data_IF_506071145721
#
_entry.id   IF_506071145721
#
_cell.length_a   1.000
_cell.length_b   1.000
_cell.length_c   1.000
_cell.angle_alpha   90.00
_cell.angle_beta   90.00
_cell.angle_gamma   90.00
#
_symmetry.space_group_name_H-M   'P 1'
#
loop_
_entity.id
_entity.type
_entity.pdbx_description
1 polymer ?
#
# COMPACT_ATOMS: atom_id res chain seq x y z
N UNK A 1 10.78 3.51 -16.74
CA UNK A 1 10.06 2.93 -17.46
C UNK A 1 8.58 3.40 -17.57
N UNK A 2 7.66 3.78 -16.34
CA UNK A 2 6.35 4.41 -16.61
C UNK A 2 6.38 5.59 -16.63
N UNK A 3 7.67 6.94 -16.26
CA UNK A 3 7.02 7.99 -16.78
C UNK A 3 7.58 8.58 -18.17
N UNK A 4 8.30 7.57 -18.91
CA UNK A 4 8.90 7.40 -20.21
C UNK A 4 7.56 6.88 -20.96
N UNK A 5 7.20 5.47 -20.77
CA UNK A 5 6.01 5.14 -21.52
C UNK A 5 4.29 6.02 -21.42
N UNK A 6 4.17 7.01 -20.75
CA UNK A 6 3.05 6.94 -19.97
C UNK A 6 3.01 8.93 -19.98
N UNK A 7 4.38 9.49 -20.37
CA UNK A 7 4.19 10.87 -20.04
C UNK A 7 3.81 11.75 -18.98
N UNK A 8 3.44 10.88 -17.76
CA UNK A 8 2.88 11.04 -16.49
C UNK A 8 4.43 11.87 -15.82
N UNK A 9 4.29 12.60 -14.74
CA UNK A 9 5.29 12.76 -13.93
C UNK A 9 5.24 12.20 -13.13
N UNK A 10 6.70 11.09 -12.46
CA UNK A 10 6.48 10.51 -11.05
C UNK A 10 7.58 11.14 -10.02
N UNK A 11 6.25 11.44 -8.78
CA UNK A 11 7.62 11.63 -7.73
C UNK A 11 7.09 10.81 -6.48
N UNK A 12 8.84 10.60 -6.38
CA UNK A 12 9.02 10.02 -5.33
C UNK A 12 9.83 10.52 -4.11
N UNK A 13 9.07 10.73 -3.04
CA UNK A 13 9.01 11.38 -2.26
C UNK A 13 10.07 10.38 -1.13
N UNK A 14 11.32 11.30 -0.60
CA UNK A 14 12.30 10.66 0.49
C UNK A 14 11.92 11.24 1.84
N UNK A 15 10.87 10.27 2.62
CA UNK A 15 10.86 10.21 3.75
C UNK A 15 11.43 9.74 4.14
N UNK A 16 11.66 9.98 6.12
CA UNK A 16 12.27 9.45 6.80
C UNK A 16 12.25 8.04 7.01
N UNK A 17 13.48 7.25 7.10
CA UNK A 17 13.55 5.58 7.08
C UNK A 17 13.63 5.88 8.83
N UNK A 18 13.35 4.09 8.99
CA UNK A 18 13.68 4.12 10.60
C UNK A 18 15.31 4.36 11.05
N UNK A 19 16.01 4.41 10.27
CA UNK A 19 17.40 4.51 11.14
C UNK A 19 17.11 6.25 11.23
N UNK A 20 16.22 6.97 10.47
CA UNK A 20 16.48 8.51 10.73
C UNK A 20 15.49 8.51 11.59
N UNK A 21 14.71 7.85 12.70
CA UNK A 21 13.83 8.27 13.19
C UNK A 21 12.32 8.29 12.73
N UNK A 22 11.90 7.98 11.35
CA UNK A 22 11.07 7.87 10.85
C UNK A 22 9.85 7.05 11.39
N UNK A 23 8.98 7.17 11.92
CA UNK A 23 7.82 6.31 12.56
C UNK A 23 6.06 6.39 12.14
N UNK A 24 5.40 5.75 12.06
CA UNK A 24 3.97 5.74 11.44
C UNK A 24 3.60 7.24 11.24
N UNK A 25 3.83 7.66 13.35
CA UNK A 25 3.18 8.93 13.55
C UNK A 25 3.74 9.91 12.89
N UNK A 26 4.46 9.89 12.62
CA UNK A 26 5.37 11.36 11.72
C UNK A 26 5.61 11.29 10.45
N UNK A 27 5.61 10.07 9.89
CA UNK A 27 5.81 9.83 8.20
C UNK A 27 4.40 9.81 7.87
N UNK A 28 3.12 9.13 8.01
CA UNK A 28 1.83 9.03 7.47
C UNK A 28 1.20 10.15 7.30
N UNK A 29 1.01 11.52 8.42
CA UNK A 29 0.45 11.98 8.17
C UNK A 29 1.56 13.25 7.27
N UNK A 30 2.67 13.40 7.40
CA UNK A 30 3.31 13.85 6.41
C UNK A 30 3.56 13.39 5.06
N UNK A 31 3.30 12.07 4.34
CA UNK A 31 2.89 11.64 3.19
C UNK A 31 1.58 11.70 2.94
N UNK A 32 0.98 12.00 3.63
CA UNK A 32 -0.56 12.54 3.37
C UNK A 32 -0.95 14.14 3.08
N UNK A 33 -0.15 15.06 3.73
CA UNK A 33 0.35 16.14 3.28
C UNK A 33 1.03 16.61 2.08
N UNK A 34 1.78 15.70 1.98
CA UNK A 34 2.42 15.22 0.47
C UNK A 34 1.19 15.39 -0.55
N UNK A 35 0.33 13.90 -0.84
CA UNK A 35 -0.35 13.54 -1.49
C UNK A 35 -1.27 14.96 -1.38
N UNK A 36 -1.99 15.37 -0.19
CA UNK A 36 -2.62 16.49 -0.41
C UNK A 36 -2.15 17.99 -1.35
N UNK A 37 -0.98 18.20 -1.41
CA UNK A 37 0.07 19.13 -1.67
C UNK A 37 -0.13 19.35 -3.18
N UNK A 38 0.30 17.82 -3.84
CA UNK A 38 -0.19 17.21 -5.61
C UNK A 38 -1.26 17.45 -5.38
N UNK A 39 -2.64 17.40 -4.95
CA UNK A 39 -3.83 17.46 -5.28
C UNK A 39 -4.13 18.87 -5.50
N UNK A 40 -3.90 19.90 -4.49
CA UNK A 40 -3.90 21.07 -4.58
C UNK A 40 -3.05 21.53 -6.01
N UNK A 41 -2.12 21.37 -6.68
CA UNK A 41 -1.29 21.94 -7.71
C UNK A 41 -2.07 21.30 -8.98
N UNK A 42 -2.59 20.04 -8.81
CA UNK A 42 -1.94 19.11 -10.10
C UNK A 42 -4.32 19.00 -10.42
N UNK A 43 -4.67 18.82 -9.42
CA UNK A 43 -6.71 18.57 -9.32
C UNK A 43 -6.24 17.17 -9.06
N UNK A 44 -7.56 16.46 -8.63
CA UNK A 44 -7.65 15.40 -7.94
C UNK A 44 -7.53 14.20 -9.00
N UNK A 45 -8.15 14.54 -9.88
CA UNK A 45 -8.10 14.09 -11.19
C UNK A 45 -6.96 13.59 -11.54
N UNK A 46 -5.97 14.25 -11.56
CA UNK A 46 -4.52 13.72 -12.21
C UNK A 46 -3.44 13.47 -10.65
N UNK A 47 -3.77 13.04 -10.16
CA UNK A 47 -2.88 12.59 -8.76
C UNK A 47 -3.92 11.00 -8.54
N UNK A 48 -2.55 10.17 -8.67
CA UNK A 48 -2.83 8.63 -8.23
C UNK A 48 -1.71 8.60 -7.14
N UNK A 49 -1.96 7.32 -6.35
CA UNK A 49 -0.90 6.98 -5.53
C UNK A 49 -0.50 5.09 -5.85
N UNK A 50 0.52 5.17 -6.30
CA UNK A 50 1.87 3.77 -6.20
C UNK A 50 2.53 3.11 -4.70
N UNK A 51 2.18 2.38 -4.03
CA UNK A 51 3.29 2.17 -3.10
C UNK A 51 3.33 0.16 -3.00
N UNK A 52 4.62 -0.07 -2.96
CA UNK A 52 4.90 -1.44 -2.85
C UNK A 52 5.06 -1.82 -1.42
N UNK A 53 5.01 -3.29 -0.68
CA UNK A 53 5.60 -3.30 0.42
C UNK A 53 4.96 -2.58 1.51
N UNK A 54 6.25 -1.98 1.75
CA UNK A 54 6.37 -0.88 3.29
C UNK A 54 5.69 0.13 2.70
N UNK A 55 6.10 0.52 1.57
CA UNK A 55 5.12 1.71 1.07
C UNK A 55 3.47 1.41 0.53
N UNK A 56 3.43 0.45 -0.01
CA UNK A 56 1.71 0.34 0.31
C UNK A 56 1.26 -0.17 1.52
N UNK A 57 1.91 -0.11 2.71
CA UNK A 57 1.28 0.13 4.09
C UNK A 57 1.24 1.74 3.90
N UNK A 58 2.01 2.59 3.65
CA UNK A 58 1.82 3.99 4.00
C UNK A 58 0.96 4.63 2.94
N UNK A 59 1.31 4.52 1.80
CA UNK A 59 0.15 4.65 0.85
C UNK A 59 -1.43 4.26 1.37
N UNK A 60 -1.94 3.13 2.21
CA UNK A 60 -3.06 3.20 2.75
C UNK A 60 -3.62 3.55 3.78
N UNK A 61 -2.14 4.15 4.48
CA UNK A 61 -2.28 4.58 6.30
C UNK A 61 -2.55 6.01 5.64
N UNK A 62 -1.84 6.31 4.34
CA UNK A 62 -1.61 8.21 4.45
C UNK A 62 -3.08 8.98 3.51
N UNK A 63 -3.51 7.74 3.01
CA UNK A 63 -5.04 8.20 2.30
C UNK A 63 -6.19 8.20 3.21
N UNK A 64 -6.29 6.85 4.29
CA UNK A 64 -7.18 6.71 5.21
C UNK A 64 -6.95 8.07 6.19
N UNK A 65 -5.67 8.21 6.23
CA UNK A 65 -5.36 9.67 7.19
C UNK A 65 -6.20 10.74 6.54
N UNK A 66 -5.60 11.13 5.11
CA UNK A 66 -6.77 12.03 4.75
C UNK A 66 -8.30 11.92 4.77
N UNK A 67 -8.82 10.71 4.66
CA UNK A 67 -10.04 10.74 4.41
C UNK A 67 -10.88 11.07 6.19
N UNK A 68 -10.12 10.63 7.12
CA UNK A 68 -10.34 11.14 8.73
C UNK A 68 -10.25 12.17 9.08
N UNK A 69 -9.34 12.66 8.35
CA UNK A 69 -9.30 14.30 8.17
C UNK A 69 -9.73 15.40 7.71
N UNK A 70 -10.96 14.58 6.71
CA UNK A 70 -11.60 15.69 5.93
C UNK A 70 -10.56 16.14 4.56
N UNK A 71 -9.48 15.52 4.15
CA UNK A 71 -8.47 15.92 3.15
C UNK A 71 -9.26 15.52 1.79
N UNK A 72 -8.42 16.09 0.69
CA UNK A 72 -8.83 15.23 -0.67
C UNK A 72 -8.12 14.13 -1.11
N UNK A 73 -8.84 13.02 -1.44
CA UNK A 73 -8.00 11.63 -1.99
C UNK A 73 -7.70 11.70 -2.94
N UNK A 74 -6.58 10.83 -3.71
CA UNK A 74 -6.01 10.62 -5.16
C UNK A 74 -7.42 9.90 -6.13
N UNK A 75 -6.99 10.42 -7.33
CA UNK A 75 -7.88 9.94 -7.92
C UNK A 75 -8.01 8.15 -8.01
N UNK A 76 -6.65 7.37 -7.92
CA UNK A 76 -6.74 6.11 -7.71
C UNK A 76 -5.24 5.64 -6.73
N UNK A 77 -5.70 4.15 -6.21
CA UNK A 77 -4.70 3.71 -5.64
C UNK A 77 -4.08 2.66 -5.94
N UNK A 78 -2.83 2.40 -6.17
CA UNK A 78 -2.60 0.54 -6.58
C UNK A 78 -1.45 0.29 -5.60
N UNK A 79 -1.48 -0.72 -4.73
CA UNK A 79 -0.95 -1.19 -3.64
C UNK A 79 -0.04 -2.97 -3.95
N UNK A 80 1.10 -2.92 -4.11
CA UNK A 80 1.79 -3.73 -4.56
C UNK A 80 2.04 -4.12 -3.05
N UNK A 81 1.83 -5.73 -3.09
CA UNK A 81 2.88 -7.03 -1.66
C UNK A 81 1.92 -6.08 -0.45
N UNK A 82 1.19 -5.24 -0.20
CA UNK A 82 1.14 -4.87 0.87
C UNK A 82 1.05 -5.10 2.32
N UNK A 83 1.55 -4.53 3.41
CA UNK A 83 2.08 -4.49 4.44
C UNK A 83 1.32 -4.09 5.57
N UNK A 84 -0.25 -5.10 5.18
CA UNK A 84 -1.61 -4.53 6.34
C UNK A 84 -0.98 -4.36 7.82
N UNK A 85 -0.66 -5.73 8.41
CA UNK A 85 -0.64 -5.31 9.92
C UNK A 85 0.76 -5.52 10.29
N UNK A 86 1.25 -5.02 10.99
CA UNK A 86 3.17 -5.43 11.26
C UNK A 86 3.04 -5.44 12.11
N UNK A 87 2.07 -6.31 12.82
CA UNK A 87 2.06 -7.08 13.98
C UNK A 87 2.65 -8.80 13.49
N UNK A 88 2.48 -8.85 12.46
CA UNK A 88 2.41 -10.32 11.66
C UNK A 88 1.21 -11.16 12.33
N UNK A 89 0.38 -10.92 13.19
CA UNK A 89 -0.81 -11.82 13.78
C UNK A 89 -1.56 -12.82 13.15
N UNK A 90 -1.77 -12.62 11.76
CA UNK A 90 -2.40 -13.44 11.16
C UNK A 90 -2.09 -14.92 10.94
N UNK A 91 -3.13 -15.80 11.63
CA UNK A 91 -1.92 -17.25 11.71
C UNK A 91 -1.74 -18.39 10.32
N UNK A 92 -2.45 -17.61 9.47
CA UNK A 92 -1.99 -18.10 8.24
C UNK A 92 -0.90 -17.87 7.61
N UNK A 93 -0.54 -16.94 8.43
CA UNK A 93 1.19 -16.62 7.80
C UNK A 93 1.73 -17.78 7.83
N UNK A 94 2.12 -18.29 8.69
CA UNK A 94 2.67 -19.45 9.34
C UNK A 94 2.57 -20.71 8.26
N UNK A 95 1.59 -20.92 7.35
CA UNK A 95 0.93 -22.00 6.19
C UNK A 95 1.96 -21.51 5.06
N UNK A 96 2.41 -19.82 4.87
CA UNK A 96 2.80 -19.62 3.70
C UNK A 96 4.79 -19.71 3.98
N UNK A 97 4.82 -20.64 2.70
CA UNK A 97 6.63 -20.75 2.46
C UNK A 97 7.14 -19.10 1.51
N UNK A 98 7.20 -18.60 2.33
CA UNK A 98 8.02 -17.18 1.59
C UNK A 98 9.62 -17.07 1.26
N UNK A 99 9.95 -17.36 0.22
CA UNK A 99 11.74 -17.36 -0.70
C UNK A 99 11.98 -15.85 0.00
N UNK A 100 11.07 -14.91 0.27
CA UNK A 100 11.82 -13.28 0.17
C UNK A 100 12.17 -13.06 1.51
N UNK A 101 10.29 -12.92 2.70
CA UNK A 101 10.53 -12.19 3.43
C UNK A 101 10.50 -12.94 4.82
N UNK A 102 11.24 -12.91 5.88
CA UNK A 102 10.98 -13.69 7.26
C UNK A 102 10.38 -12.58 8.04
N UNK A 103 9.40 -14.09 8.47
CA UNK A 103 8.49 -12.77 9.72
C UNK A 103 9.11 -12.24 11.13
N UNK A 104 9.82 -12.83 11.46
CA UNK A 104 10.16 -12.37 12.82
C UNK A 104 11.23 -11.29 12.59
N UNK A 105 12.10 -10.72 12.00
CA UNK A 105 12.68 -9.55 11.42
C UNK A 105 11.38 -8.72 11.22
N UNK A 106 10.58 -9.07 10.05
CA UNK A 106 9.26 -7.82 9.97
C UNK A 106 8.71 -7.70 11.45
N UNK A 107 7.99 -8.53 12.08
CA UNK A 107 7.53 -8.00 13.74
C UNK A 107 8.44 -7.04 14.35
N UNK A 108 9.92 -6.98 14.22
CA UNK A 108 10.47 -6.03 15.02
C UNK A 108 10.68 -5.14 14.10
N UNK A 109 10.76 -5.06 12.88
CA UNK A 109 10.71 -3.38 11.76
C UNK A 109 9.64 -2.60 12.39
N UNK A 110 8.16 -3.44 12.07
CA UNK A 110 6.88 -3.46 12.26
C UNK A 110 6.47 -2.55 13.73
N UNK A 111 7.31 -2.82 15.20
CA UNK A 111 7.53 -2.03 16.41
C UNK A 111 8.58 -1.33 16.19
N UNK A 112 9.45 -0.93 15.51
CA UNK A 112 10.24 0.61 15.54
C UNK A 112 9.45 1.27 14.42
N UNK A 113 8.59 0.65 13.53
CA UNK A 113 7.97 1.60 12.59
C UNK A 113 7.01 2.26 13.58
N UNK A 114 6.23 1.56 14.06
CA UNK A 114 5.27 2.34 15.37
C UNK A 114 5.69 3.16 16.23
N UNK A 115 6.87 3.47 16.30
CA UNK A 115 7.28 4.20 17.68
C UNK A 115 7.07 4.13 19.00
N UNK A 116 5.97 5.22 19.14
CA UNK A 116 4.91 5.13 20.35
C UNK A 116 3.85 4.78 20.48
N UNK A 117 2.93 4.30 19.06
CA UNK A 117 1.94 4.13 18.60
C UNK A 117 1.78 2.22 18.93
N UNK A 118 0.61 2.20 19.33
CA UNK A 118 -0.15 0.15 19.21
C UNK A 118 0.62 -0.06 17.84
N UNK A 119 0.97 -1.06 17.40
CA UNK A 119 1.31 -1.75 16.50
C UNK A 119 -0.18 -2.46 15.71
N UNK A 120 -1.02 -2.46 16.40
CA UNK A 120 -2.66 -2.04 15.61
C UNK A 120 -3.30 -0.80 15.49
N UNK A 121 -2.52 0.41 16.00
CA UNK A 121 -3.13 1.69 15.80
C UNK A 121 -3.19 1.73 13.87
N UNK A 122 -4.20 2.30 13.45
CA UNK A 122 -4.36 2.24 12.03
C UNK A 122 -3.23 3.02 11.15
N UNK A 123 -2.90 4.26 11.68
CA UNK A 123 -1.43 4.79 11.24
C UNK A 123 -0.42 3.54 11.24
N UNK A 124 -0.66 2.66 11.75
CA UNK A 124 0.80 1.76 11.81
C UNK A 124 0.53 0.61 11.09
N UNK A 125 -0.40 -0.11 10.97
CA UNK A 125 -1.35 -1.51 10.42
C UNK A 125 -2.69 -0.89 10.06
N UNK A 126 -2.64 -0.14 8.64
CA UNK A 126 -4.01 0.15 8.09
C UNK A 126 -5.00 -0.73 8.17
N UNK A 127 -4.58 -2.20 7.82
CA UNK A 127 -5.80 -2.86 7.96
C UNK A 127 -7.05 -2.99 8.87
N UNK A 128 -6.22 -2.14 9.89
CA UNK A 128 -7.04 -1.81 11.10
C UNK A 128 -8.46 -0.45 10.67
N UNK A 129 -8.27 0.23 9.81
CA UNK A 129 -8.39 1.65 9.03
C UNK A 129 -9.90 1.27 8.90
N UNK A 130 -10.31 2.18 8.48
CA UNK A 130 -11.66 2.74 7.74
C UNK A 130 -10.97 2.63 5.83
N UNK A 131 -12.23 2.19 6.04
CA UNK A 131 -12.49 1.57 4.13
C UNK A 131 -13.19 2.39 3.42
N UNK A 132 -13.96 3.25 4.01
CA UNK A 132 -14.82 4.18 3.29
C UNK A 132 -14.47 5.67 3.18
N UNK A 133 -14.79 5.98 1.65
CA UNK A 133 -13.97 7.59 0.97
C UNK A 133 -13.26 7.22 0.45
N UNK A 134 -12.21 5.93 0.95
CA UNK A 134 -10.63 5.71 -0.30
C UNK A 134 -11.50 5.21 -1.65
N UNK A 135 -10.39 6.29 -2.29
CA UNK A 135 -10.54 5.88 -3.98
C UNK A 135 -10.27 4.48 -4.02
N UNK A 136 -11.08 4.45 -5.43
CA UNK A 136 -10.46 3.21 -6.26
C UNK A 136 -9.29 2.68 -6.27
N UNK A 137 -9.17 1.31 -5.34
CA UNK A 137 -8.08 1.04 -5.55
C UNK A 137 -7.32 -0.69 -5.69
N UNK A 138 -6.12 -0.68 -6.26
CA UNK A 138 -6.34 -2.42 -7.50
C UNK A 138 -5.01 -2.86 -6.53
N UNK A 139 -5.13 -3.86 -5.55
CA UNK A 139 -4.13 -4.59 -4.79
C UNK A 139 -3.91 -5.81 -5.72
N UNK A 140 -2.19 -5.81 -5.64
CA UNK A 140 -1.47 -7.03 -6.74
C UNK A 140 -1.00 -7.84 -5.60
N UNK A 141 -1.45 -8.89 -4.81
CA UNK A 141 -0.44 -9.63 -4.12
C UNK A 141 -0.28 -11.50 -4.64
N UNK A 142 0.79 -11.97 -4.53
CA UNK A 142 1.00 -13.32 -4.74
C UNK A 142 1.11 -13.95 -3.67
N UNK A 143 0.35 -15.46 -3.61
CA UNK A 143 0.15 -16.68 -2.60
C UNK A 143 1.69 -16.87 -1.92
N UNK A 144 3.17 -16.98 -2.70
CA UNK A 144 3.87 -17.25 -1.93
C UNK A 144 4.54 -16.08 -0.79
N UNK A 145 3.66 -14.84 -0.76
CA UNK A 145 3.84 -13.77 -0.34
C UNK A 145 3.35 -13.92 1.25
N UNK A 146 4.06 -13.47 2.20
CA UNK A 146 3.41 -14.04 3.52
C UNK A 146 2.31 -12.90 4.19
N UNK A 147 2.52 -11.51 3.34
CA UNK A 147 1.55 -10.72 3.83
C UNK A 147 -0.02 -10.92 3.07
N UNK A 148 0.07 -12.02 1.72
CA UNK A 148 -1.54 -12.42 1.14
C UNK A 148 -2.02 -12.76 2.46
N UNK A 149 -1.59 -13.22 3.45
CA UNK A 149 -2.56 -13.72 4.82
C UNK A 149 -3.50 -12.57 4.78
N UNK A 150 -2.90 -11.56 5.09
CA UNK A 150 -3.35 -9.89 5.33
C UNK A 150 -4.25 -9.28 3.99
N UNK A 151 -3.69 -10.07 2.83
CA UNK A 151 -4.60 -9.17 1.66
C UNK A 151 -5.87 -9.67 1.73
N UNK A 152 -5.99 -11.19 2.16
CA UNK A 152 -7.09 -11.75 2.10
C UNK A 152 -8.10 -11.23 3.39
N UNK A 153 -7.58 -11.26 4.40
CA UNK A 153 -8.60 -10.11 5.41
C UNK A 153 -9.30 -8.98 4.57
N UNK A 154 -8.39 -8.45 3.80
CA UNK A 154 -8.52 -6.95 3.47
C UNK A 154 -9.74 -6.44 2.78
N UNK A 155 -9.46 -8.24 1.56
CA UNK A 155 -10.63 -8.57 0.52
C UNK A 155 -11.86 -8.47 1.32
N UNK A 156 -12.02 -9.96 2.32
CA UNK A 156 -13.41 -9.81 2.73
C UNK A 156 -13.67 -8.49 3.61
N UNK A 157 -13.13 -7.69 4.02
CA UNK A 157 -13.11 -6.35 4.67
C UNK A 157 -14.13 -5.61 3.68
N UNK A 158 -13.48 -5.28 2.39
CA UNK A 158 -13.47 -4.16 1.10
C UNK A 158 -15.46 -5.01 0.41
N UNK A 159 -15.27 -6.23 0.33
CA UNK A 159 -16.23 -6.78 0.09
C UNK A 159 -17.62 -6.87 0.64
N UNK A 160 -17.61 -6.68 2.17
CA UNK A 160 -18.37 -6.79 2.99
C UNK A 160 -19.21 -5.43 3.29
N UNK A 161 -18.07 -4.54 3.42
CA UNK A 161 -18.06 -2.93 3.35
C UNK A 161 -18.74 -2.26 1.95
N UNK A 162 -18.69 -3.18 0.99
CA UNK A 162 -18.94 -2.38 -0.90
C UNK A 162 -17.67 -1.11 -0.94
N UNK A 163 -16.32 -1.43 -0.20
CA UNK A 163 -15.42 -0.68 -0.38
C UNK A 163 -14.97 -1.13 -2.46
N UNK A 164 -14.46 0.17 -2.98
CA UNK A 164 -13.91 0.43 -3.97
C UNK A 164 -12.65 0.00 -3.96
N UNK A 165 -12.47 -1.82 -3.78
CA UNK A 165 -11.12 -2.43 -4.12
C UNK A 165 -11.17 -3.34 -4.82
N UNK A 166 -10.20 -3.81 -5.34
CA UNK A 166 -10.07 -4.88 -6.88
C UNK A 166 -8.89 -5.27 -6.00
N UNK A 167 -9.04 -6.46 -6.52
CA UNK A 167 -7.76 -7.62 -6.31
C UNK A 167 -7.50 -8.77 -7.60
N UNK A 168 -5.91 -8.62 -7.71
CA UNK A 168 -5.34 -9.60 -8.39
C UNK A 168 -4.37 -10.39 -7.50
N UNK A 169 -5.09 -11.73 -7.33
CA UNK A 169 -4.31 -12.42 -6.22
C UNK A 169 -3.34 -14.19 -6.97
N UNK A 170 -2.38 -13.74 -7.45
CA UNK A 170 -1.47 -14.51 -8.28
C UNK A 170 -0.95 -15.53 -7.73
N UNK A 171 -1.09 -16.83 -8.30
CA UNK A 171 -0.91 -18.05 -7.75
C UNK A 171 0.75 -18.36 -8.11
N UNK A 172 1.37 -18.86 -7.26
CA UNK A 172 3.04 -19.11 -7.26
C UNK A 172 3.95 -17.67 -7.53
N UNK A 173 3.19 -16.52 -7.19
CA UNK A 173 3.40 -15.71 -7.26
C UNK A 173 4.24 -15.25 -5.47
N UNK A 174 5.72 -14.40 -5.85
CA UNK A 174 6.01 -14.21 -4.46
C UNK A 174 6.05 -12.72 -3.99
N UNK A 175 6.40 -12.33 -2.88
CA UNK A 175 6.57 -10.51 -2.32
C UNK A 175 6.86 -9.83 -3.73
N UNK A 176 6.57 -8.91 -3.82
CA UNK A 176 6.56 -7.64 -4.90
C UNK A 176 6.96 -8.51 -6.28
N UNK A 177 6.05 -9.49 -6.70
CA UNK A 177 6.25 -10.11 -8.21
C UNK A 177 5.69 -9.51 -8.86
N UNK A 178 5.01 -8.12 -8.70
CA UNK A 178 4.78 -7.29 -9.94
C UNK A 178 6.24 -6.43 -10.53
N UNK A 179 7.27 -6.24 -9.35
CA UNK A 179 8.45 -5.37 -9.68
C UNK A 179 9.51 -6.44 -9.95
N UNK A 180 9.17 -7.63 -9.34
CA UNK A 180 10.31 -8.57 -9.44
C UNK A 180 10.26 -10.09 -10.33
N UNK A 181 8.93 -10.16 -11.41
CA UNK A 181 9.15 -11.53 -11.75
C UNK A 181 8.76 -10.93 -13.10
N UNK A 182 9.57 -12.24 -14.74
CA UNK A 182 8.78 -11.69 -15.55
C UNK A 182 7.57 -11.62 -15.86
N UNK A 183 6.83 -12.38 -14.85
CA UNK A 183 5.31 -12.14 -15.14
C UNK A 183 4.32 -11.32 -14.30
N UNK A 184 5.14 -10.45 -13.72
CA UNK A 184 4.74 -9.56 -13.01
C UNK A 184 4.31 -8.24 -14.11
N UNK A 185 5.90 -7.54 -14.46
CA UNK A 185 6.24 -7.38 -16.04
C UNK A 185 4.69 -6.96 -16.18
N UNK A 186 3.81 -7.97 -16.85
CA UNK A 186 3.01 -8.04 -18.08
C UNK A 186 2.13 -7.27 -17.52
N UNK A 187 1.62 -6.89 -16.10
CA UNK A 187 0.67 -6.43 -15.25
C UNK A 187 0.91 -4.54 -15.51
N UNK A 188 2.23 -3.91 -15.48
CA UNK A 188 2.39 -2.45 -15.81
C UNK A 188 1.51 -1.64 -16.67
N UNK A 189 1.06 -2.02 -18.05
CA UNK A 189 0.00 -1.63 -18.54
C UNK A 189 -1.20 -2.05 -17.71
N UNK A 190 -1.92 -2.25 -17.89
CA UNK A 190 -2.98 -2.32 -16.88
C UNK A 190 -2.51 -1.58 -15.50
N UNK A 191 -1.59 -1.60 -14.85
CA UNK A 191 -1.30 -0.78 -13.63
C UNK A 191 -1.22 0.63 -14.05
N UNK A 192 -1.04 1.15 -15.12
CA UNK A 192 -0.76 2.41 -15.69
C UNK A 192 -2.65 3.09 -16.34
N UNK A 193 -3.21 1.87 -16.46
CA UNK A 193 -4.96 2.16 -17.02
C UNK A 193 -5.75 2.63 -15.53
N UNK A 194 -4.85 1.28 -14.55
CA UNK A 194 -5.50 1.84 -13.06
C UNK A 194 -4.91 2.76 -12.10
N UNK A 195 -4.27 3.33 -12.66
CA UNK A 195 -3.51 4.86 -12.41
C UNK A 195 -3.63 6.00 -12.88
N UNK A 196 -4.96 5.98 -13.81
CA UNK A 196 -5.04 6.67 -14.76
C UNK A 196 -4.32 7.59 -15.62
N UNK A 197 -2.92 6.76 -15.95
CA UNK A 197 -1.83 7.68 -16.29
C UNK A 197 -1.50 7.06 -17.96
N UNK A 198 -2.46 5.73 -18.87
CA UNK A 198 -2.43 5.49 -19.95
C UNK A 198 -3.81 5.09 -19.93
N UNK A 199 -4.48 5.23 -21.61
CA UNK A 199 -5.59 5.19 -22.12
C UNK A 199 -5.30 3.34 -22.04
#
# INVERSE_FOLDING_TARGET
MMAQQTGATVQVPIYPLLQQGGTAGTVVPTMAGFISTQIAQHQASNVSVIGDSAGGNLALAATQYLVDHGGPVPSSMVLVSPWLDVGMTNPNIALIQDPLLPVGPAQQIGKVWAGNLDVNDPLVSPLNGSLSGLPPTYVYSGNLDILAADVLVLQQAAATQGAPISFVLANGQIHDWILLTPDGFQYWPQINRELGIAA
#
